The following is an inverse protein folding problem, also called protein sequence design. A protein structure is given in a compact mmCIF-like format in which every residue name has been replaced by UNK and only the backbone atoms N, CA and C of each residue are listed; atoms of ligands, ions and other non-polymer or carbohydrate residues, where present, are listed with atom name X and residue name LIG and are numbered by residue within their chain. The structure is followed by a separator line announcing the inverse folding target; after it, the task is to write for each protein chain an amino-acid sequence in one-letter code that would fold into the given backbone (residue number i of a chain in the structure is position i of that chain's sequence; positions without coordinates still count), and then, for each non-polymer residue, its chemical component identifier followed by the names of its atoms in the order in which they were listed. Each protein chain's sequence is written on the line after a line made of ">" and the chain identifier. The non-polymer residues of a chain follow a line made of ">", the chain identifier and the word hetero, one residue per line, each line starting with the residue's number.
data_IF_320383607324
#
_entry.id   IF_320383607324
#
_cell.length_a   1.000
_cell.length_b   1.000
_cell.length_c   1.000
_cell.angle_alpha   90.00
_cell.angle_beta   90.00
_cell.angle_gamma   90.00
#
_symmetry.space_group_name_H-M   'P 1'
#
loop_
_entity.id
_entity.type
_entity.pdbx_description
1 polymer ?
#
# COMPACT_ATOMS: atom_id res chain seq x y z
N UNK A 1 4.26 -3.62 7.61
CA UNK A 1 5.01 -2.34 8.64
C UNK A 1 3.80 -1.44 8.49
N UNK A 2 2.20 -1.71 8.39
CA UNK A 2 1.12 -1.37 8.87
C UNK A 2 0.22 -2.22 9.68
N UNK A 3 0.49 -2.70 10.58
CA UNK A 3 0.24 -4.15 11.33
C UNK A 3 -1.65 -3.54 11.90
N UNK A 4 -1.97 -1.93 11.77
CA UNK A 4 -2.91 -1.97 12.44
C UNK A 4 -3.57 -0.74 11.45
N UNK A 5 -3.98 -0.81 10.58
CA UNK A 5 -4.92 0.24 10.01
C UNK A 5 -6.55 0.46 11.24
N UNK A 6 -6.24 0.59 11.92
CA UNK A 6 -7.33 0.80 13.00
C UNK A 6 -8.09 2.25 12.33
N UNK A 7 -9.17 2.32 12.21
CA UNK A 7 -10.15 3.80 11.90
C UNK A 7 -9.58 4.93 12.34
N UNK A 8 -8.44 5.25 13.08
CA UNK A 8 -7.17 6.52 13.33
C UNK A 8 -6.70 6.63 12.14
N UNK A 9 -6.19 6.37 11.02
CA UNK A 9 -4.96 6.40 10.07
C UNK A 9 -6.11 7.92 9.83
N UNK A 10 -4.49 8.93 9.70
CA UNK A 10 -4.27 10.14 9.21
C UNK A 10 -4.40 10.59 7.76
N UNK A 11 -5.55 11.24 6.56
CA UNK A 11 -5.00 11.43 5.46
C UNK A 11 -3.92 12.58 5.09
N UNK A 12 -3.39 13.23 6.39
CA UNK A 12 -2.66 14.50 5.78
C UNK A 12 -1.40 13.80 5.58
N UNK A 13 -1.33 12.92 5.51
CA UNK A 13 -0.07 12.22 4.81
C UNK A 13 -0.09 11.09 3.65
N UNK A 14 -1.31 10.88 3.42
CA UNK A 14 -2.24 10.35 2.65
C UNK A 14 -1.19 10.23 1.30
N UNK A 15 -0.89 11.31 0.68
CA UNK A 15 0.03 11.68 -0.57
C UNK A 15 1.61 10.76 -0.21
N UNK A 16 1.99 11.61 0.58
CA UNK A 16 3.61 10.07 1.17
C UNK A 16 3.15 9.16 1.00
N UNK A 17 2.17 9.02 1.64
CA UNK A 17 2.38 6.84 1.83
C UNK A 17 1.70 6.32 0.37
N UNK A 18 0.80 7.07 0.03
CA UNK A 18 0.93 6.53 -1.13
C UNK A 18 1.93 6.52 -2.07
N UNK A 19 3.01 7.81 -2.33
CA UNK A 19 4.01 7.11 -2.92
C UNK A 19 4.84 6.34 -2.52
N UNK A 20 4.98 6.17 -1.14
CA UNK A 20 6.05 5.11 -0.74
C UNK A 20 5.42 4.00 -1.26
N UNK A 21 4.32 3.22 -1.17
CA UNK A 21 3.63 2.01 -1.43
C UNK A 21 3.74 1.83 -3.00
N UNK A 22 3.67 2.83 -3.75
CA UNK A 22 3.51 2.53 -5.22
C UNK A 22 5.25 2.33 -5.53
N UNK A 23 5.76 2.61 -4.98
CA UNK A 23 7.34 2.50 -5.24
C UNK A 23 7.50 1.35 -4.74
N UNK A 24 7.32 0.52 -3.69
CA UNK A 24 7.42 -0.69 -2.52
C UNK A 24 6.66 -1.60 -4.02
N UNK A 25 5.79 -1.60 -4.19
CA UNK A 25 5.00 -2.30 -5.15
C UNK A 25 5.76 -2.36 -6.35
N UNK A 26 6.56 -1.71 -7.03
CA UNK A 26 7.20 -1.49 -8.35
C UNK A 26 7.97 -2.18 -8.20
N UNK A 27 9.27 -1.70 -7.49
CA UNK A 27 10.13 -2.60 -6.48
C UNK A 27 9.90 -4.17 -6.47
N UNK A 28 9.00 -4.72 -5.79
CA UNK A 28 8.33 -6.01 -5.57
C UNK A 28 8.00 -6.54 -6.53
N UNK A 29 7.56 -5.97 -7.71
CA UNK A 29 6.73 -6.76 -9.11
C UNK A 29 8.15 -6.67 -9.79
N UNK A 30 9.54 -5.91 -9.88
CA UNK A 30 10.01 -5.22 -10.60
C UNK A 30 11.53 -6.83 -10.40
N UNK A 31 11.17 -7.10 -8.75
CA UNK A 31 12.50 -8.12 -8.33
C UNK A 31 12.08 -9.60 -8.53
N UNK A 32 11.28 -10.20 -9.46
CA UNK A 32 10.47 -11.36 -9.26
C UNK A 32 9.25 -11.63 -9.06
N UNK A 33 8.01 -11.27 -9.07
CA UNK A 33 6.72 -11.85 -8.45
C UNK A 33 6.62 -12.64 -8.49
N UNK A 34 6.93 -13.90 -8.58
CA UNK A 34 6.66 -15.48 -8.62
C UNK A 34 7.29 -15.97 -7.52
N UNK A 35 7.65 -15.55 -6.56
CA UNK A 35 8.03 -16.13 -5.42
C UNK A 35 6.38 -15.94 -4.53
N UNK A 36 6.49 -16.68 -3.67
CA UNK A 36 4.56 -16.74 -2.66
C UNK A 36 5.00 -16.03 -1.48
N UNK A 37 6.42 -15.45 -0.95
CA UNK A 37 6.59 -14.39 0.48
C UNK A 37 6.14 -13.02 -0.99
N UNK A 38 7.06 -12.62 -1.96
CA UNK A 38 6.56 -11.33 -2.49
C UNK A 38 5.47 -11.54 -3.27
N UNK A 39 4.41 -11.94 -3.36
CA UNK A 39 3.05 -12.36 -3.82
C UNK A 39 2.49 -11.26 -2.87
N UNK A 40 2.83 -12.32 -1.32
CA UNK A 40 2.08 -11.57 -0.52
C UNK A 40 1.91 -10.70 0.26
N UNK A 41 3.48 -9.95 -0.27
CA UNK A 41 3.54 -8.65 0.46
C UNK A 41 3.06 -7.57 -0.66
N UNK A 42 3.15 -7.74 -1.74
CA UNK A 42 2.49 -7.15 -2.92
C UNK A 42 0.67 -6.79 -2.61
N UNK A 43 0.52 -8.11 -2.21
CA UNK A 43 -1.06 -8.13 -1.55
C UNK A 43 -1.06 -7.16 -0.57
N UNK A 44 -0.90 -7.39 0.10
CA UNK A 44 -0.51 -6.50 1.73
C UNK A 44 -0.54 -4.95 1.00
N UNK A 45 0.34 -4.79 0.52
CA UNK A 45 0.71 -3.31 0.15
C UNK A 45 -0.70 -2.84 -0.62
N UNK A 46 -1.19 -3.57 -1.99
CA UNK A 46 -2.25 -3.17 -2.57
C UNK A 46 -3.72 -2.95 -1.75
N UNK A 47 -3.97 -3.82 -0.55
CA UNK A 47 -4.68 -3.95 0.59
C UNK A 47 -4.52 -2.22 0.84
N UNK A 48 -3.53 -1.97 1.13
CA UNK A 48 -2.94 -0.51 1.98
C UNK A 48 -3.39 0.41 1.00
N UNK A 49 -2.92 0.38 0.26
CA UNK A 49 -3.17 1.45 -0.97
C UNK A 49 -5.09 1.79 -1.00
N UNK A 50 -5.45 0.42 -1.38
CA UNK A 50 -7.32 0.72 -1.38
C UNK A 50 -7.29 1.39 -0.08
N UNK A 51 -7.23 1.13 0.97
CA UNK A 51 -7.45 1.41 2.38
C UNK A 51 -7.56 3.10 2.40
N UNK A 52 -6.51 3.47 2.55
CA UNK A 52 -5.94 4.57 2.18
C UNK A 52 -6.68 5.60 1.04
N UNK A 53 -7.06 5.32 -0.02
CA UNK A 53 -7.74 5.83 -1.35
C UNK A 53 -9.08 5.95 -0.70
N UNK A 54 -9.89 4.56 -0.48
CA UNK A 54 -11.17 4.47 0.26
C UNK A 54 -11.30 5.27 1.42
N UNK A 55 -10.33 5.30 2.17
CA UNK A 55 -10.46 6.09 3.58
C UNK A 55 -10.53 7.84 3.45
N UNK A 56 -9.84 8.17 2.54
CA UNK A 56 -9.16 9.62 2.66
C UNK A 56 -10.03 10.24 1.07
N UNK A 57 -11.15 9.47 0.33
CA UNK A 57 -11.56 9.70 -0.44
C UNK A 57 -10.64 10.16 -2.36
N UNK A 58 -9.30 9.98 -1.58
CA UNK A 58 -8.48 10.12 -3.03
C UNK A 58 -8.75 8.81 -3.96
N UNK A 59 -10.06 9.55 -4.48
CA UNK A 59 -10.54 8.77 -6.23
C UNK A 59 -10.28 9.84 -7.22
N UNK A 60 -9.61 9.31 -7.57
CA UNK A 60 -8.72 10.44 -9.16
C UNK A 60 -8.42 9.65 -9.69
#
# INVERSE_FOLDING_TARGET
>A
MLDNLESSYDCANAGDDLHAIKRELAELRGSSAEDPESQLAINRLENQLLFIMNKCDINH
#
